data_IF_300142082562
#
_entry.id   IF_300142082562
#
_cell.length_a   1.000
_cell.length_b   1.000
_cell.length_c   1.000
_cell.angle_alpha   90.00
_cell.angle_beta   90.00
_cell.angle_gamma   90.00
#
_symmetry.space_group_name_H-M   'P 1'
#
loop_
_entity.id
_entity.type
_entity.pdbx_description
1 polymer ?
#
# COMPACT_ATOMS: atom_id res chain seq x y z
N UNK A 1 -14.54 -13.93 9.27
CA UNK A 1 -14.06 -12.84 9.56
C UNK A 1 -12.76 -12.91 9.52
N UNK A 2 -12.31 -12.10 8.06
CA UNK A 2 -10.90 -12.29 7.77
C UNK A 2 -9.89 -10.88 7.79
N UNK A 3 -8.50 -11.27 7.92
CA UNK A 3 -7.63 -9.63 8.70
C UNK A 3 -7.56 -9.60 6.84
N UNK A 4 -7.49 -7.83 6.29
CA UNK A 4 -7.20 -7.61 5.40
C UNK A 4 -6.43 -6.36 4.96
N UNK A 5 -5.25 -6.27 4.83
CA UNK A 5 -4.70 -5.34 4.03
C UNK A 5 -4.79 -4.54 2.93
N UNK A 6 -5.14 -3.23 2.76
CA UNK A 6 -5.49 -2.65 2.01
C UNK A 6 -4.83 -1.13 1.55
N UNK A 7 -3.89 -1.84 0.26
CA UNK A 7 -2.71 -0.17 0.14
C UNK A 7 -3.75 0.62 -1.22
N UNK A 8 -3.74 2.03 -0.79
CA UNK A 8 -4.02 2.90 -1.89
C UNK A 8 -3.39 3.27 -2.58
N UNK A 9 -2.81 3.83 -3.97
CA UNK A 9 -2.04 4.43 -4.04
C UNK A 9 -2.38 6.22 -4.37
N UNK A 10 -1.19 7.03 -4.77
CA UNK A 10 -1.29 8.19 -4.75
C UNK A 10 -2.68 8.47 -5.90
N UNK A 11 -2.92 8.03 -6.65
CA UNK A 11 -4.11 8.16 -7.70
C UNK A 11 -4.98 7.86 -6.97
N UNK A 12 -5.28 6.99 -6.25
CA UNK A 12 -6.43 6.39 -5.57
C UNK A 12 -7.00 7.60 -4.57
N UNK A 13 -6.05 8.26 -3.72
CA UNK A 13 -6.17 9.35 -2.84
C UNK A 13 -5.85 11.21 -3.56
N UNK A 14 -5.60 11.52 -4.57
CA UNK A 14 -5.44 12.66 -5.08
C UNK A 14 -6.10 13.64 -4.93
N UNK A 15 -7.79 13.64 -4.41
CA UNK A 15 -7.92 14.66 -3.94
C UNK A 15 -9.10 14.42 -2.62
N UNK A 16 -10.02 15.30 -2.32
CA UNK A 16 -10.95 14.84 -0.93
C UNK A 16 -12.09 14.15 -1.82
N UNK A 17 -12.49 14.04 -2.96
CA UNK A 17 -13.63 13.25 -3.20
C UNK A 17 -13.03 11.75 -3.62
N UNK A 18 -11.50 11.60 -4.03
CA UNK A 18 -11.09 10.36 -3.56
C UNK A 18 -11.02 9.78 -2.94
N UNK A 19 -10.41 10.44 -1.29
CA UNK A 19 -10.36 10.10 -0.28
C UNK A 19 -11.79 9.32 -0.02
N UNK A 20 -13.21 9.97 -0.18
CA UNK A 20 -14.20 10.23 0.47
C UNK A 20 -14.66 8.91 -0.27
N UNK A 21 -14.53 8.62 -1.78
CA UNK A 21 -14.42 7.00 -2.23
C UNK A 21 -13.43 6.03 -1.73
N UNK A 22 -12.46 5.78 -1.20
CA UNK A 22 -11.96 5.34 -1.00
C UNK A 22 -12.40 4.57 0.67
N UNK A 23 -12.87 5.87 1.59
CA UNK A 23 -13.57 5.46 2.78
C UNK A 23 -14.41 4.60 2.88
N UNK A 24 -15.36 5.14 1.59
CA UNK A 24 -16.94 4.38 1.98
C UNK A 24 -16.24 2.66 1.28
N UNK A 25 -15.36 2.43 0.67
CA UNK A 25 -14.51 0.87 0.07
C UNK A 25 -14.33 0.29 1.39
N UNK A 26 -13.37 1.10 2.05
CA UNK A 26 -13.04 0.45 3.13
C UNK A 26 -13.97 0.07 4.42
N UNK A 27 -15.01 0.73 4.54
CA UNK A 27 -16.10 0.84 5.16
C UNK A 27 -16.67 -0.37 4.76
N UNK A 28 -17.32 -0.61 3.53
CA UNK A 28 -18.20 -1.70 2.83
C UNK A 28 -17.32 -2.80 3.56
N UNK A 29 -16.13 -2.83 3.49
CA UNK A 29 -14.60 -3.71 3.51
C UNK A 29 -15.36 -4.83 5.36
N UNK A 30 -14.92 -3.27 6.21
CA UNK A 30 -15.21 -3.71 7.31
C UNK A 30 -16.71 -4.08 7.62
N UNK A 31 -17.89 -3.61 7.51
CA UNK A 31 -19.10 -3.73 7.56
C UNK A 31 -19.50 -5.19 7.12
N UNK A 32 -18.65 -5.91 6.35
CA UNK A 32 -18.76 -7.50 5.64
C UNK A 32 -18.32 -8.61 7.35
N UNK A 33 -18.01 -7.44 7.93
CA UNK A 33 -17.45 -8.32 9.33
C UNK A 33 -15.66 -8.78 9.51
N UNK A 34 -15.06 -7.75 8.53
CA UNK A 34 -13.68 -8.16 8.24
C UNK A 34 -12.26 -6.99 9.24
N UNK A 35 -11.41 -7.03 9.51
CA UNK A 35 -10.99 -6.60 10.51
C UNK A 35 -9.59 -5.78 8.98
N UNK A 36 -9.75 -4.45 9.28
CA UNK A 36 -8.97 -3.89 7.72
C UNK A 36 -7.98 -2.95 8.00
N UNK A 37 -7.05 -3.16 7.87
CA UNK A 37 -5.80 -2.31 7.90
C UNK A 37 -5.69 -1.37 6.20
N UNK A 38 -5.20 -0.38 7.02
CA UNK A 38 -4.97 0.36 5.01
C UNK A 38 -3.87 1.30 5.45
N UNK A 39 -2.82 1.29 4.12
CA UNK A 39 -1.63 1.88 3.81
C UNK A 39 -1.91 2.58 2.69
N UNK A 40 -1.62 4.15 2.97
CA UNK A 40 -1.76 4.84 2.24
C UNK A 40 -0.82 5.70 1.38
N UNK A 41 -0.46 6.29 0.41
CA UNK A 41 0.81 7.24 -0.56
C UNK A 41 0.12 8.60 0.04
N UNK A 42 1.16 9.26 -0.19
CA UNK A 42 0.89 10.61 -0.68
C UNK A 42 -0.27 11.12 -1.75
N UNK A 43 -1.00 12.07 -1.80
CA UNK A 43 -2.20 12.33 -2.14
C UNK A 43 -1.61 12.90 -3.98
N UNK A 44 -2.15 12.52 -5.27
CA UNK A 44 -1.23 13.14 -6.72
C UNK A 44 -0.07 12.54 -6.65
N UNK A 45 0.35 13.65 -6.74
CA UNK A 45 1.93 14.21 -6.82
C UNK A 45 2.26 14.85 -6.01
N UNK A 46 1.92 15.22 -5.08
CA UNK A 46 2.39 16.10 -3.49
C UNK A 46 3.86 15.79 -3.54
N UNK A 47 4.23 14.46 -3.66
CA UNK A 47 5.65 13.63 -3.04
C UNK A 47 6.33 14.10 -4.11
N UNK A 48 6.09 14.71 -5.32
CA UNK A 48 7.02 15.09 -6.76
C UNK A 48 6.99 16.46 -6.28
N UNK A 49 5.73 17.60 -5.46
CA UNK A 49 5.87 18.75 -5.66
C UNK A 49 6.70 19.28 -4.05
N UNK A 50 6.55 18.02 -3.56
CA UNK A 50 7.95 18.54 -1.90
C UNK A 50 9.48 18.11 -2.76
N UNK A 51 9.21 17.48 -3.23
CA UNK A 51 11.08 17.31 -3.62
C UNK A 51 11.15 18.37 -4.70
N UNK A 52 10.56 19.16 -5.43
CA UNK A 52 10.82 20.10 -6.52
C UNK A 52 11.04 21.50 -5.66
N UNK A 53 9.95 21.72 -4.72
CA UNK A 53 9.97 22.57 -3.54
C UNK A 53 12.00 22.40 -3.38
N UNK A 54 12.06 21.10 -2.39
CA UNK A 54 13.55 21.64 -1.97
C UNK A 54 14.65 21.24 -2.57
N UNK A 55 14.59 21.01 -4.36
CA UNK A 55 15.12 21.25 -4.83
C UNK A 55 14.83 22.63 -5.51
N UNK A 56 14.57 23.49 -5.34
CA UNK A 56 14.05 24.69 -5.81
C UNK A 56 14.92 25.67 -4.66
N UNK A 57 15.42 25.23 -3.51
CA UNK A 57 16.62 25.82 -2.61
C UNK A 57 17.63 25.69 -2.07
N UNK A 58 17.43 23.96 -2.50
CA UNK A 58 19.28 23.47 -2.62
C UNK A 58 19.09 22.53 -3.95
N UNK A 59 20.04 22.66 -4.61
CA UNK A 59 20.15 21.30 -6.22
C UNK A 59 20.55 19.88 -5.31
N UNK A 60 21.14 20.44 -3.98
CA UNK A 60 21.66 18.66 -3.51
C UNK A 60 21.11 18.79 -1.86
N UNK A 61 20.06 18.77 -1.42
CA UNK A 61 19.29 18.80 -0.76
C UNK A 61 20.29 17.87 0.62
N UNK A 62 20.38 17.89 1.62
CA UNK A 62 20.49 16.61 2.50
C UNK A 62 19.63 15.36 2.60
N UNK A 63 20.11 14.73 2.37
CA UNK A 63 18.92 13.25 2.03
C UNK A 63 17.96 13.31 3.19
N UNK A 64 19.05 13.30 4.71
CA UNK A 64 17.66 13.41 5.77
C UNK A 64 17.40 14.03 6.06
N UNK A 65 17.14 15.30 5.49
CA UNK A 65 15.82 16.49 5.33
C UNK A 65 14.87 16.24 4.26
N UNK A 66 15.00 15.50 3.37
CA UNK A 66 14.59 15.18 1.99
C UNK A 66 13.55 13.94 2.54
N UNK A 67 14.21 13.15 3.30
CA UNK A 67 13.46 11.44 3.80
C UNK A 67 12.33 12.66 4.97
N UNK A 68 12.68 13.25 5.35
CA UNK A 68 11.94 13.96 6.61
C UNK A 68 10.94 15.09 5.79
N UNK A 69 10.97 15.76 5.18
CA UNK A 69 10.39 16.38 3.88
C UNK A 69 9.15 15.23 2.95
N UNK A 70 9.46 14.43 2.79
CA UNK A 70 8.92 13.71 1.65
C UNK A 70 7.63 12.65 2.87
N UNK A 71 8.19 12.46 3.74
CA UNK A 71 7.09 11.78 5.20
C UNK A 71 6.10 12.73 5.36
N UNK A 72 6.14 14.25 4.74
CA UNK A 72 4.71 14.85 5.35
C UNK A 72 3.46 14.17 4.28
N UNK A 73 3.58 14.10 3.27
CA UNK A 73 2.46 13.49 2.23
C UNK A 73 1.13 12.24 2.50
N UNK A 74 2.53 11.31 3.18
CA UNK A 74 1.39 10.53 3.81
C UNK A 74 0.81 10.84 4.60
N UNK A 75 1.39 11.30 5.74
CA UNK A 75 0.63 11.92 6.90
C UNK A 75 -0.31 12.91 6.69
N UNK A 76 -0.63 13.68 5.55
CA UNK A 76 -1.51 14.30 5.34
C UNK A 76 -2.68 13.09 4.53
N UNK A 77 -2.26 12.22 3.87
CA UNK A 77 -3.48 11.58 3.40
C UNK A 77 -4.12 10.28 4.48
N UNK A 78 -3.38 9.67 5.52
CA UNK A 78 -3.52 9.44 6.18
C UNK A 78 -4.94 10.10 7.01
N UNK A 79 -4.34 10.93 7.69
CA UNK A 79 -5.30 11.86 8.06
C UNK A 79 -6.55 12.53 7.88
N UNK A 80 -6.51 13.03 6.59
CA UNK A 80 -7.65 12.88 6.11
C UNK A 80 -8.60 11.70 5.26
N UNK A 81 -7.66 10.46 5.71
CA UNK A 81 -8.91 9.24 5.05
C UNK A 81 -9.23 8.72 6.77
N UNK A 82 -8.55 9.00 7.58
CA UNK A 82 -9.32 8.61 9.10
C UNK A 82 -10.65 9.84 9.13
N UNK A 83 -10.81 10.68 8.89
CA UNK A 83 -11.36 11.70 9.29
C UNK A 83 -12.71 11.60 7.99
N UNK A 84 -12.19 11.03 6.97
CA UNK A 84 -13.66 10.89 5.93
C UNK A 84 -13.91 9.52 6.82
N UNK A 85 -13.62 8.27 6.96
CA UNK A 85 -13.76 7.13 7.53
C UNK A 85 -14.97 7.30 8.85
N UNK A 86 -14.30 8.69 9.90
CA UNK A 86 -15.13 8.59 10.76
C UNK A 86 -16.55 9.37 10.50
N UNK A 87 -16.65 9.71 9.55
CA UNK A 87 -17.81 10.76 8.59
C UNK A 87 -18.35 9.76 8.06
N UNK A 88 -18.04 8.39 7.29
CA UNK A 88 -18.88 7.15 7.26
C UNK A 88 -19.36 6.44 8.24
N UNK A 89 -19.03 7.05 9.65
CA UNK A 89 -19.71 5.93 10.74
C UNK A 89 -18.98 5.17 11.08
N UNK A 90 -17.57 4.73 10.61
CA UNK A 90 -16.47 3.87 11.76
C UNK A 90 -15.80 4.41 12.38
N UNK A 91 -14.68 3.65 13.19
CA UNK A 91 -14.04 4.31 13.95
C UNK A 91 -12.70 4.07 13.06
N UNK A 92 -11.73 4.68 13.00
CA UNK A 92 -10.30 4.50 12.86
C UNK A 92 -9.38 5.42 13.32
N UNK A 93 -8.01 5.12 13.47
CA UNK A 93 -6.88 5.30 13.94
C UNK A 93 -5.45 5.61 13.17
N UNK A 94 -5.26 6.55 12.59
CA UNK A 94 -3.98 6.63 11.96
C UNK A 94 -2.83 6.87 12.39
N UNK A 95 -1.56 6.01 11.93
CA UNK A 95 -0.25 5.43 12.12
C UNK A 95 0.80 5.85 11.07
N UNK A 96 1.62 6.98 11.31
CA UNK A 96 2.80 7.10 10.88
C UNK A 96 3.60 5.66 10.89
N UNK A 97 4.78 5.54 9.94
CA UNK A 97 5.78 4.19 9.85
C UNK A 97 6.56 4.00 11.11
N UNK A 98 6.79 5.09 11.63
CA UNK A 98 7.18 4.86 12.99
C UNK A 98 6.17 4.17 13.77
N UNK A 99 5.12 4.94 14.04
CA UNK A 99 4.50 4.50 15.43
C UNK A 99 3.59 3.14 14.38
N UNK A 100 3.38 2.83 13.24
CA UNK A 100 3.01 1.37 12.90
C UNK A 100 4.62 0.42 13.35
N UNK A 101 5.59 0.38 13.62
CA UNK A 101 6.63 0.00 13.90
C UNK A 101 7.52 -0.67 12.34
N UNK A 102 7.57 0.10 11.79
CA UNK A 102 8.50 0.55 10.56
C UNK A 102 9.90 0.49 11.23
N UNK A 103 10.76 -0.70 11.08
CA UNK A 103 12.65 -0.49 11.57
C UNK A 103 13.00 -0.59 10.12
N UNK A 104 14.22 0.54 9.44
CA UNK A 104 14.47 0.69 8.57
C UNK A 104 16.73 0.56 8.77
N UNK A 105 17.20 0.10 7.77
CA UNK A 105 18.79 0.60 8.05
C UNK A 105 18.45 2.42 8.09
N UNK A 106 19.95 2.48 8.12
CA UNK A 106 20.23 4.15 8.07
C UNK A 106 20.63 4.57 6.07
N UNK A 107 19.64 4.15 5.41
CA UNK A 107 19.92 4.29 3.77
C UNK A 107 18.99 5.43 4.09
N UNK A 108 19.28 6.97 4.10
CA UNK A 108 17.96 7.80 3.36
C UNK A 108 17.60 7.62 1.68
N UNK A 109 16.07 7.64 1.80
CA UNK A 109 15.46 7.93 0.41
C UNK A 109 16.16 6.30 0.07
N UNK A 110 16.22 5.20 0.03
CA UNK A 110 15.92 4.40 -0.24
C UNK A 110 16.53 2.48 0.49
N UNK A 111 15.72 3.35 2.03
CA UNK A 111 16.29 2.42 3.09
C UNK A 111 15.34 1.31 2.97
N UNK A 112 16.37 0.06 3.84
CA UNK A 112 15.34 -1.94 3.34
C UNK A 112 15.30 -1.14 5.17
N UNK A 113 13.56 -2.21 5.03
CA UNK A 113 12.96 -2.71 6.42
C UNK A 113 14.27 -3.76 6.77
N UNK A 114 14.12 -3.55 7.91
CA UNK A 114 14.85 -4.44 8.73
C UNK A 114 14.06 -5.28 9.60
N UNK A 115 12.67 -4.70 10.04
CA UNK A 115 12.07 -5.41 11.14
C UNK A 115 10.49 -4.87 10.73
N UNK A 116 9.57 -5.65 10.90
CA UNK A 116 8.08 -4.67 11.51
C UNK A 116 6.97 -5.07 12.46
N UNK A 117 7.18 -4.48 13.28
CA UNK A 117 6.48 -4.63 14.78
C UNK A 117 5.05 -3.72 14.74
N UNK A 118 3.90 -4.23 14.64
CA UNK A 118 2.98 -3.47 14.06
C UNK A 118 1.73 -3.46 15.64
N UNK A 119 2.56 -3.34 16.59
CA UNK A 119 1.75 -3.63 18.11
C UNK A 119 0.60 -2.72 18.43
N UNK A 120 0.84 -1.32 17.86
CA UNK A 120 0.02 -0.43 17.79
C UNK A 120 -1.62 -0.32 17.25
N UNK A 121 -0.78 -0.98 15.85
CA UNK A 121 -1.73 -1.36 14.42
C UNK A 121 -3.04 -2.53 15.32
N UNK A 122 -2.46 -3.89 15.80
CA UNK A 122 -2.92 -4.79 16.12
C UNK A 122 -3.97 -4.39 17.60
N UNK A 123 -2.93 -3.61 18.13
CA UNK A 123 -4.06 -3.48 19.15
C UNK A 123 -5.40 -2.53 18.61
N UNK A 124 -4.89 -1.49 17.60
CA UNK A 124 -6.32 -0.67 17.10
C UNK A 124 -7.66 -1.85 16.39
N UNK A 125 -6.54 -2.81 15.80
CA UNK A 125 -7.53 -3.95 15.30
C UNK A 125 -8.33 -4.85 15.83
N UNK A 126 -7.82 -4.85 17.30
CA UNK A 126 -8.43 -5.78 18.10
C UNK A 126 -9.66 -5.07 19.10
N UNK A 127 -9.67 -3.82 18.93
CA UNK A 127 -10.66 -2.89 19.22
C UNK A 127 -12.03 -2.43 18.41
N UNK A 128 -11.41 -2.95 17.09
CA UNK A 128 -12.48 -3.28 15.83
C UNK A 128 -12.16 -1.94 15.27
N UNK A 129 -11.05 -1.02 15.36
CA UNK A 129 -10.81 -0.05 14.97
C UNK A 129 -10.22 -0.22 13.40
N UNK A 130 -10.64 0.73 12.37
CA UNK A 130 -9.56 0.80 11.05
C UNK A 130 -8.34 1.30 11.43
N UNK A 131 -7.34 0.23 11.01
CA UNK A 131 -6.09 1.05 11.42
C UNK A 131 -5.47 1.31 9.66
N UNK A 132 -4.79 2.60 9.64
CA UNK A 132 -4.47 3.79 8.64
C UNK A 132 -3.25 3.98 9.11
N UNK A 133 -2.27 3.33 8.06
CA UNK A 133 -0.78 3.53 8.21
C UNK A 133 -0.04 3.94 6.99
N UNK A 134 0.34 5.01 7.04
CA UNK A 134 1.31 5.97 6.30
C UNK A 134 2.47 5.05 5.78
N UNK A 135 1.82 4.91 4.17
CA UNK A 135 3.41 4.05 3.75
C UNK A 135 4.84 4.50 3.26
N UNK A 136 5.56 4.16 2.59
CA UNK A 136 6.69 4.43 2.13
C UNK A 136 7.77 5.20 3.08
N UNK A 137 7.10 4.92 4.42
CA UNK A 137 8.08 5.32 5.70
C UNK A 137 8.08 4.43 6.85
N UNK A 138 9.56 4.42 7.52
CA UNK A 138 9.58 3.94 8.29
C UNK A 138 10.83 4.64 9.80
N UNK A 139 11.68 4.21 10.46
CA UNK A 139 12.43 4.93 11.44
C UNK A 139 13.79 4.01 11.61
N UNK A 140 14.85 4.79 11.47
CA UNK A 140 16.27 3.85 11.75
C UNK A 140 16.42 3.95 12.89
N UNK A 141 17.82 3.20 13.38
CA UNK A 141 18.20 3.09 14.97
C UNK A 141 18.74 4.40 15.31
N UNK A 142 18.77 5.17 14.83
CA UNK A 142 18.90 6.79 15.31
C UNK A 142 17.74 7.65 15.68
N UNK A 143 16.64 6.96 15.42
CA UNK A 143 14.95 7.60 15.67
C UNK A 143 14.87 8.59 14.42
N UNK A 144 15.88 8.85 13.26
CA UNK A 144 15.44 9.68 12.01
C UNK A 144 14.15 8.50 11.15
N UNK A 145 13.60 9.68 10.89
CA UNK A 145 12.71 9.22 9.75
C UNK A 145 13.39 8.81 8.40
N UNK A 146 13.02 8.16 7.61
CA UNK A 146 13.37 7.48 6.37
C UNK A 146 12.49 7.12 5.02
N UNK A 147 12.90 6.81 4.05
CA UNK A 147 11.75 6.40 3.25
C UNK A 147 12.25 5.63 2.50
N UNK A 148 11.52 4.56 1.84
CA UNK A 148 11.76 3.24 1.43
C UNK A 148 12.02 3.30 -0.75
N UNK A 149 12.03 4.30 -1.01
CA UNK A 149 12.10 4.69 -2.23
C UNK A 149 10.84 4.06 -3.36
N UNK A 150 10.89 4.38 -4.30
CA UNK A 150 10.06 4.00 -5.01
C UNK A 150 9.73 2.71 -4.75
N UNK A 151 8.01 2.70 -5.32
CA UNK A 151 6.85 1.80 -4.60
C UNK A 151 7.33 1.05 -3.63
N UNK A 152 7.28 1.71 -2.32
CA UNK A 152 7.62 1.85 -1.17
C UNK A 152 6.94 1.49 -0.24
N UNK A 153 5.58 2.44 -0.66
CA UNK A 153 4.07 2.00 -0.18
C UNK A 153 3.53 0.60 -0.37
N UNK A 154 3.98 -0.03 -1.79
CA UNK A 154 3.34 -0.98 -1.87
C UNK A 154 4.18 -2.06 -1.28
N UNK A 155 5.70 -1.95 -0.90
CA UNK A 155 6.42 -2.80 -0.05
C UNK A 155 5.95 -2.79 1.56
N UNK A 156 5.83 -1.63 1.73
CA UNK A 156 5.32 -1.56 2.94
C UNK A 156 3.49 -1.89 3.52
N UNK A 157 2.77 -2.14 2.32
CA UNK A 157 1.48 -3.07 2.84
C UNK A 157 1.68 -4.28 2.60
N UNK A 158 2.51 -4.72 2.03
CA UNK A 158 3.04 -6.19 1.73
C UNK A 158 3.68 -6.64 3.14
N UNK A 159 4.76 -6.44 3.79
CA UNK A 159 5.38 -5.96 4.99
C UNK A 159 4.56 -6.17 6.30
N UNK A 160 3.50 -5.08 6.29
CA UNK A 160 2.62 -4.64 7.38
C UNK A 160 1.61 -6.04 7.44
N UNK A 161 1.24 -6.70 5.76
CA UNK A 161 0.25 -7.77 5.78
C UNK A 161 0.88 -9.18 6.60
N UNK A 162 2.09 -9.38 6.31
CA UNK A 162 3.15 -10.11 6.56
C UNK A 162 2.89 -9.91 8.26
N UNK A 163 3.38 -9.31 8.87
CA UNK A 163 3.45 -8.67 10.15
C UNK A 163 2.23 -8.92 11.34
N UNK A 164 0.82 -8.78 10.49
CA UNK A 164 0.10 -9.02 10.83
C UNK A 164 -0.96 -10.32 11.24
N UNK A 165 -0.22 -11.13 10.15
CA UNK A 165 -0.89 -12.59 9.61
C UNK A 165 -2.00 -12.42 8.72
N UNK A 166 -2.20 -11.14 7.91
CA UNK A 166 -3.56 -11.03 7.02
C UNK A 166 -3.40 -12.23 6.11
N UNK A 167 -5.02 -12.31 5.76
CA UNK A 167 -5.45 -13.41 4.98
C UNK A 167 -4.63 -12.96 3.40
N UNK A 168 -4.66 -11.60 3.18
CA UNK A 168 -4.70 -11.11 1.79
C UNK A 168 -4.37 -9.76 2.13
N UNK A 169 -3.58 -9.41 0.83
CA UNK A 169 -3.19 -8.20 0.81
C UNK A 169 -3.71 -7.51 -0.83
N UNK A 170 -4.66 -6.43 -0.37
CA UNK A 170 -5.18 -5.96 -1.75
C UNK A 170 -4.50 -4.35 -2.24
N UNK A 171 -4.11 -4.79 -2.84
CA UNK A 171 -3.41 -3.55 -3.58
C UNK A 171 -3.85 -2.91 -4.86
N UNK A 172 -4.85 -1.26 -4.52
CA UNK A 172 -5.88 -0.62 -5.16
C UNK A 172 -4.95 0.56 -6.21
N UNK A 173 -5.40 0.12 -7.53
CA UNK A 173 -4.03 1.24 -8.60
C UNK A 173 -5.07 1.36 -9.31
N UNK A 174 -4.72 2.16 -10.40
CA UNK A 174 -5.51 3.07 -11.52
C UNK A 174 -6.06 1.76 -12.76
N UNK A 175 -5.53 0.74 -12.53
CA UNK A 175 -6.04 -0.31 -13.57
C UNK A 175 -6.77 -1.38 -12.71
N UNK A 176 -7.40 -2.48 -13.48
CA UNK A 176 -8.21 -3.82 -13.48
C UNK A 176 -7.39 -4.69 -13.23
N UNK A 177 -6.36 -4.67 -12.62
CA UNK A 177 -6.20 -5.93 -12.53
C UNK A 177 -4.24 -5.85 -13.53
N UNK A 178 -3.93 -7.18 -13.88
CA UNK A 178 -3.01 -7.72 -14.07
C UNK A 178 -3.53 -7.92 -15.83
N UNK A 179 -2.37 -7.35 -17.15
CA UNK A 179 -3.37 -8.20 -18.45
C UNK A 179 -1.71 -8.52 -18.96
N UNK A 180 -2.48 -9.39 -20.20
CA UNK A 180 -1.24 -9.63 -21.19
C UNK A 180 -0.35 -8.97 -21.09
N UNK A 181 -0.62 -7.98 -21.86
CA UNK A 181 0.00 -6.78 -22.35
C UNK A 181 -0.72 -5.64 -21.87
N UNK A 182 -0.60 -4.10 -22.22
CA UNK A 182 -1.00 -2.50 -21.58
C UNK A 182 -2.05 -2.62 -22.43
N UNK A 183 -3.40 -2.50 -22.33
CA UNK A 183 -4.89 -2.17 -22.99
C UNK A 183 -4.51 -0.88 -23.69
N UNK A 184 -3.67 0.04 -23.09
CA UNK A 184 -3.71 0.76 -23.86
C UNK A 184 -3.10 1.24 -25.37
N UNK A 185 -2.36 0.17 -25.40
CA UNK A 185 -1.46 -0.23 -26.79
C UNK A 185 -1.83 -1.54 -27.19
N UNK A 186 -2.18 -2.55 -26.73
CA UNK A 186 -3.05 -3.67 -27.42
C UNK A 186 -4.35 -3.53 -26.81
N UNK A 187 -5.62 -3.53 -27.44
CA UNK A 187 -7.07 -3.46 -27.32
C UNK A 187 -7.81 -4.65 -27.49
N UNK A 188 -6.06 -5.84 -27.66
CA UNK A 188 -6.96 -7.20 -27.63
C UNK A 188 -6.28 -8.09 -26.49
N UNK A 189 -5.96 -7.13 -25.33
CA UNK A 189 -5.20 -7.62 -24.19
C UNK A 189 -6.38 -7.97 -23.19
N UNK A 190 -6.11 -8.72 -22.42
CA UNK A 190 -7.11 -9.98 -21.56
C UNK A 190 -6.44 -9.72 -20.11
N UNK A 191 -7.30 -9.47 -19.12
CA UNK A 191 -6.52 -9.09 -17.92
C UNK A 191 -6.56 -10.91 -17.39
N UNK A 192 -5.58 -11.22 -16.60
CA UNK A 192 -5.31 -12.52 -16.42
C UNK A 192 -6.18 -12.77 -14.48
N UNK A 193 -7.18 -13.43 -14.21
CA UNK A 193 -7.71 -13.47 -13.57
C UNK A 193 -6.73 -13.91 -12.11
N UNK A 194 -5.76 -14.82 -12.47
CA UNK A 194 -4.66 -15.36 -11.36
C UNK A 194 -3.75 -15.81 -12.01
N UNK A 195 -2.75 -15.39 -11.11
CA UNK A 195 -1.15 -15.94 -11.58
C UNK A 195 0.09 -16.05 -10.84
N UNK A 196 0.72 -16.91 -10.88
CA UNK A 196 1.40 -16.99 -9.54
C UNK A 196 2.88 -15.97 -9.65
N UNK A 197 4.03 -15.79 -8.04
CA UNK A 197 4.67 -15.10 -7.97
C UNK A 197 6.05 -14.76 -9.26
N UNK A 198 6.42 -16.24 -9.58
CA UNK A 198 7.37 -15.94 -10.83
C UNK A 198 7.19 -15.49 -12.07
N UNK A 199 5.91 -15.87 -12.63
CA UNK A 199 5.38 -15.47 -14.17
C UNK A 199 5.25 -13.62 -13.53
N UNK A 200 4.79 -12.83 -12.34
CA UNK A 200 4.69 -11.43 -11.98
C UNK A 200 5.67 -10.96 -11.75
N UNK A 201 7.27 -11.94 -11.29
CA UNK A 201 8.11 -11.25 -10.92
C UNK A 201 8.78 -10.87 -12.49
N UNK A 202 8.56 -12.37 -13.86
CA UNK A 202 9.22 -12.20 -14.92
C UNK A 202 8.76 -10.92 -15.68
N UNK A 203 7.29 -10.89 -15.64
CA UNK A 203 6.58 -9.50 -16.06
C UNK A 203 6.80 -8.64 -15.50
N UNK A 204 7.49 -7.98 -14.23
CA UNK A 204 8.15 -6.89 -13.87
C UNK A 204 9.48 -6.73 -14.31
N UNK A 205 10.27 -7.32 -14.43
CA UNK A 205 11.73 -7.34 -14.88
C UNK A 205 11.45 -7.09 -16.60
N UNK A 206 10.35 -7.43 -16.80
CA UNK A 206 10.20 -7.24 -18.32
C UNK A 206 9.66 -6.04 -18.67
N UNK A 207 9.35 -5.19 -17.26
CA UNK A 207 9.18 -3.88 -17.58
C UNK A 207 7.56 -3.49 -17.22
N UNK A 208 7.02 -4.01 -16.65
CA UNK A 208 5.52 -4.22 -16.69
C UNK A 208 5.71 -3.45 -15.29
N UNK A 209 5.10 -2.35 -14.68
CA UNK A 209 4.43 -0.99 -13.75
C UNK A 209 3.55 -1.56 -12.69
N UNK A 210 2.83 -2.82 -13.27
CA UNK A 210 1.48 -2.34 -11.97
C UNK A 210 2.18 -2.90 -11.16
N UNK A 211 2.93 -3.77 -10.41
CA UNK A 211 3.01 -4.45 -9.09
C UNK A 211 5.01 -3.53 -8.73
N UNK A 212 5.26 -3.01 -7.31
CA UNK A 212 6.77 -2.88 -7.51
C UNK A 212 7.16 -4.27 -7.36
N UNK A 213 8.49 -4.56 -7.81
CA UNK A 213 9.41 -5.80 -7.67
C UNK A 213 9.89 -6.50 -6.56
N UNK A 214 10.19 -5.58 -5.81
CA UNK A 214 10.30 -5.31 -4.40
C UNK A 214 8.74 -6.22 -3.50
N UNK A 215 7.95 -5.46 -4.08
CA UNK A 215 6.70 -5.69 -2.57
C UNK A 215 6.51 -7.47 -3.93
N UNK A 216 6.71 -7.46 -5.11
CA UNK A 216 6.49 -9.36 -5.39
C UNK A 216 7.12 -10.51 -4.70
N UNK A 217 8.84 -9.67 -4.68
CA UNK A 217 9.57 -10.74 -3.93
C UNK A 217 9.19 -10.98 -2.53
N UNK A 218 8.65 -9.70 -1.89
CA UNK A 218 8.56 -10.32 0.07
C UNK A 218 7.42 -10.71 -0.08
N UNK A 219 6.42 -10.39 -1.28
CA UNK A 219 4.71 -11.75 -0.94
C UNK A 219 5.57 -13.10 -1.16
N UNK A 220 6.31 -13.29 -2.24
CA UNK A 220 6.51 -14.70 -2.49
C UNK A 220 6.88 -15.21 -1.46
N UNK A 221 8.33 -14.20 -0.91
CA UNK A 221 9.39 -15.12 0.51
C UNK A 221 8.03 -15.32 1.60
N UNK A 222 7.11 -14.48 1.98
CA UNK A 222 6.56 -15.30 3.05
C UNK A 222 4.77 -15.87 2.68
N UNK A 223 4.91 -16.09 1.36
CA UNK A 223 3.77 -16.62 1.04
C UNK A 223 2.32 -15.72 1.02
N UNK A 224 2.43 -14.46 1.10
CA UNK A 224 1.25 -13.50 1.01
C UNK A 224 0.53 -13.70 -0.03
N UNK A 225 -0.70 -13.80 -0.10
CA UNK A 225 -1.88 -13.71 -1.47
C UNK A 225 -1.96 -12.17 -1.94
N UNK A 226 -1.79 -11.57 -2.75
CA UNK A 226 -2.34 -10.61 -3.20
C UNK A 226 -3.16 -10.10 -3.93
N UNK A 227 -3.92 -9.50 -3.98
CA UNK A 227 -4.83 -8.86 -5.09
C UNK A 227 -5.19 -7.71 -5.70
N UNK A 228 -4.56 -7.64 -6.78
CA UNK A 228 -4.72 -6.20 -7.05
C UNK A 228 -5.96 -5.34 -7.77
N UNK A 229 -5.95 -5.08 -7.84
CA UNK A 229 -7.74 -4.12 -8.14
C UNK A 229 -7.84 -2.63 -8.51
N UNK A 230 -8.72 -2.15 -9.18
CA UNK A 230 -8.81 -0.87 -9.40
C UNK A 230 -9.31 -0.45 -8.06
N UNK A 231 -9.03 1.09 -7.99
CA UNK A 231 -9.89 1.95 -7.06
C UNK A 231 -10.81 2.45 -7.25
N UNK A 232 -11.18 2.58 -9.00
CA UNK A 232 -12.31 3.20 -9.59
C UNK A 232 -13.19 2.50 -9.85
N UNK A 233 -13.02 1.09 -10.25
CA UNK A 233 -14.04 -0.04 -10.35
C UNK A 233 -13.89 -1.04 -9.33
N UNK A 234 -15.12 -1.91 -9.44
CA UNK A 234 -15.48 -2.96 -8.86
C UNK A 234 -15.25 -4.22 -9.66
N UNK A 235 -14.51 -4.05 -11.00
CA UNK A 235 -14.09 -5.21 -11.54
C UNK A 235 -13.02 -6.50 -10.06
N UNK A 236 -13.25 -7.61 -10.67
CA UNK A 236 -12.72 -8.43 -10.07
C UNK A 236 -11.42 -8.42 -9.48
N UNK A 237 -10.18 -8.27 -10.17
CA UNK A 237 -9.00 -7.62 -10.67
C UNK A 237 -7.89 -9.13 -11.03
N UNK A 238 -6.76 -9.06 -10.35
CA UNK A 238 -5.83 -10.21 -10.80
C UNK A 238 -5.43 -10.24 -9.36
N UNK A 239 -5.28 -12.27 -8.91
CA UNK A 239 -4.88 -12.47 -7.64
C UNK A 239 -3.57 -13.00 -8.15
N UNK A 240 -3.00 -12.50 -6.84
CA UNK A 240 -1.28 -13.19 -6.41
C UNK A 240 -1.13 -13.99 -5.90
N UNK A 241 -1.02 -15.23 -6.48
CA UNK A 241 -0.54 -16.83 -5.41
C UNK A 241 0.37 -17.06 -5.47
N UNK A 242 0.57 -17.54 -4.40
CA UNK A 242 1.71 -19.22 -4.57
C UNK A 242 1.43 -20.09 -5.34
N UNK A 243 2.16 -20.82 -5.90
CA UNK A 243 1.79 -22.01 -6.81
C UNK A 243 1.47 -23.17 -6.16
N UNK A 244 0.55 -23.96 -6.84
CA UNK A 244 -0.62 -24.72 -6.23
C UNK A 244 -1.81 -24.51 -5.29
N UNK A 245 -1.76 -23.07 -5.25
CA UNK A 245 -2.94 -22.42 -4.28
C UNK A 245 -4.26 -22.33 -4.98
N UNK A 246 -5.30 -23.05 -5.07
CA UNK A 246 -6.50 -22.84 -5.45
C UNK A 246 -6.78 -21.11 -4.87
N UNK A 247 -7.16 -20.20 -5.92
CA UNK A 247 -7.77 -19.00 -5.46
C UNK A 247 -8.83 -18.86 -4.99
N UNK A 248 -10.11 -20.12 -5.21
CA UNK A 248 -10.96 -19.97 -4.45
C UNK A 248 -11.00 -20.10 -3.15
N UNK A 249 -10.03 -20.84 -2.42
CA UNK A 249 -9.83 -20.84 -1.23
C UNK A 249 -9.78 -19.89 -0.16
N UNK A 250 -9.31 -18.52 -0.87
CA UNK A 250 -8.68 -17.44 -0.29
C UNK A 250 -9.95 -16.15 0.18
N UNK A 251 -10.45 -15.65 1.18
CA UNK A 251 -11.32 -14.85 1.27
C UNK A 251 -12.51 -14.48 0.38
N UNK A 252 -13.27 -14.73 0.03
CA UNK A 252 -14.26 -14.02 -0.77
C UNK A 252 -14.51 -12.54 -0.62
N UNK A 253 -14.06 -11.78 -0.95
CA UNK A 253 -13.57 -10.04 -1.15
C UNK A 253 -14.70 -9.20 -1.45
N UNK A 254 -15.26 -10.15 -2.32
CA UNK A 254 -16.87 -9.31 -3.32
C UNK A 254 -18.00 -9.26 -2.87
#
# INVERSE_FOLDING_TARGET
>A
MALIVQKYGGSSVADTESIKRVAKRVVETEKKGNKVAVVVSAMGDTTDDLIDQALSIDSNPPEREMDMLMTAGERISMSLLAMAIHAEGSRAHSFTGQQAGFFTDARYGAAHLKAVRPDRVKNALSLGDIAIVAGFQGINAKGDATTLGRGGSDTSAVALAVALGADICEIYTDVDGIFTADPRIVPSARRIPSIDYESILEMASCGSKVLALRCVEYAQRFNMPLHVRSSFSRRPGTLVVPDGIDPRTLPNLD
#
